data_IF_609915987696
#
_entry.id   IF_609915987696
#
_cell.length_a   1.000
_cell.length_b   1.000
_cell.length_c   1.000
_cell.angle_alpha   90.00
_cell.angle_beta   90.00
_cell.angle_gamma   90.00
#
_symmetry.space_group_name_H-M   'P 1'
#
loop_
_entity.id
_entity.type
_entity.pdbx_description
1 polymer ?
#
# COMPACT_ATOMS: atom_id res chain seq x y z
N UNK A 1 -3.02 -26.16 -55.66
CA UNK A 1 -4.00 -25.56 -54.86
C UNK A 1 -3.17 -25.80 -53.24
N UNK A 2 -2.69 -24.82 -53.02
CA UNK A 2 -2.00 -24.54 -51.50
C UNK A 2 -1.79 -23.78 -50.55
N UNK A 3 -3.26 -23.80 -49.78
CA UNK A 3 -3.85 -22.94 -48.42
C UNK A 3 -2.85 -22.36 -47.83
N UNK A 4 -1.96 -21.43 -47.60
CA UNK A 4 -1.23 -21.62 -46.41
C UNK A 4 -2.41 -20.23 -45.84
N UNK A 5 -3.25 -20.82 -44.50
CA UNK A 5 -3.83 -19.75 -43.59
C UNK A 5 -2.55 -18.54 -42.72
N UNK A 6 -2.54 -17.70 -43.23
CA UNK A 6 -2.11 -16.32 -42.41
C UNK A 6 -2.48 -16.25 -41.12
N UNK A 7 -2.43 -16.17 -40.46
CA UNK A 7 -3.16 -15.89 -38.64
C UNK A 7 -2.11 -14.40 -38.54
N UNK A 8 -2.75 -13.24 -38.60
CA UNK A 8 -2.71 -11.81 -38.06
C UNK A 8 -3.19 -12.15 -36.72
N UNK A 9 -2.13 -11.79 -35.78
CA UNK A 9 -1.82 -11.31 -34.65
C UNK A 9 -2.02 -9.70 -34.36
N UNK A 10 -2.74 -9.81 -33.76
CA UNK A 10 -3.19 -7.87 -33.59
C UNK A 10 -2.39 -7.64 -32.41
N UNK A 11 -1.17 -7.12 -32.82
CA UNK A 11 -0.48 -6.47 -31.53
C UNK A 11 -1.03 -5.14 -31.82
N UNK A 12 -2.21 -4.93 -30.32
CA UNK A 12 -2.24 -3.81 -30.16
C UNK A 12 -1.32 -3.00 -29.08
N UNK A 13 -0.30 -2.44 -29.61
CA UNK A 13 0.65 -1.58 -28.85
C UNK A 13 -0.08 -0.38 -28.34
N UNK A 14 -0.83 -0.17 -27.56
CA UNK A 14 -1.00 1.29 -27.20
C UNK A 14 -0.43 2.21 -26.38
N UNK A 15 -0.01 2.72 -27.76
CA UNK A 15 1.07 4.27 -27.52
C UNK A 15 0.17 5.27 -26.47
N UNK A 16 0.66 5.74 -25.46
CA UNK A 16 0.52 6.58 -24.57
C UNK A 16 0.35 7.54 -25.01
N UNK A 17 -0.65 8.59 -25.25
CA UNK A 17 -0.10 9.92 -25.97
C UNK A 17 0.53 10.89 -24.64
N UNK A 18 1.93 11.91 -25.17
CA UNK A 18 1.99 12.37 -23.79
C UNK A 18 1.24 13.47 -23.52
N UNK A 19 0.34 13.55 -22.32
CA UNK A 19 0.17 14.26 -21.94
C UNK A 19 1.13 15.43 -21.52
N UNK A 20 0.86 16.93 -21.59
CA UNK A 20 1.26 18.22 -20.97
C UNK A 20 2.26 17.43 -20.07
N UNK A 21 4.17 18.03 -19.83
CA UNK A 21 4.82 17.70 -19.54
C UNK A 21 4.54 17.97 -17.88
N UNK A 22 4.25 16.92 -17.04
CA UNK A 22 3.70 16.92 -15.66
C UNK A 22 5.43 17.53 -14.77
N UNK A 23 5.47 18.27 -13.58
CA UNK A 23 6.70 18.67 -13.51
C UNK A 23 7.19 17.65 -12.61
N UNK A 24 8.77 17.60 -12.33
CA UNK A 24 8.75 16.55 -10.90
C UNK A 24 8.45 16.75 -10.00
N UNK A 25 8.17 16.02 -8.91
CA UNK A 25 7.88 16.20 -7.44
C UNK A 25 8.68 16.82 -6.79
N UNK A 26 8.85 18.53 -6.73
CA UNK A 26 9.70 18.90 -5.80
C UNK A 26 10.26 18.50 -4.60
N UNK A 27 11.11 18.74 -4.58
CA UNK A 27 11.23 18.04 -2.81
C UNK A 27 11.21 19.10 -1.91
N UNK A 28 9.83 19.33 -0.83
CA UNK A 28 9.26 19.82 0.16
C UNK A 28 10.53 20.70 0.93
N UNK A 29 10.26 22.12 0.80
CA UNK A 29 11.01 22.77 1.61
C UNK A 29 11.00 22.61 3.03
N UNK A 30 12.59 22.79 3.53
CA UNK A 30 12.61 22.25 5.25
C UNK A 30 12.90 21.02 4.99
N UNK A 31 13.08 20.04 4.14
CA UNK A 31 13.53 18.67 4.39
C UNK A 31 15.12 18.92 3.99
N UNK A 32 15.99 18.23 4.93
CA UNK A 32 17.18 18.06 4.85
C UNK A 32 17.97 16.51 4.31
N UNK A 33 18.73 16.89 3.32
CA UNK A 33 19.26 15.64 2.71
C UNK A 33 20.23 15.14 4.05
N UNK A 34 20.10 13.52 4.12
CA UNK A 34 20.58 12.68 4.88
C UNK A 34 20.79 11.35 4.14
N UNK A 35 21.80 10.51 4.63
CA UNK A 35 22.45 9.67 4.01
C UNK A 35 21.63 8.23 5.08
N UNK A 36 21.87 6.77 4.22
CA UNK A 36 21.33 5.71 5.25
C UNK A 36 22.87 5.03 5.44
N UNK A 37 23.08 3.82 6.15
CA UNK A 37 24.27 2.83 6.19
C UNK A 37 25.24 3.03 4.97
N UNK A 38 24.27 2.52 4.02
CA UNK A 38 24.56 2.01 3.18
C UNK A 38 24.33 3.12 1.66
N UNK A 39 24.58 4.60 2.41
CA UNK A 39 24.45 5.48 1.41
C UNK A 39 23.50 5.89 0.56
N UNK A 40 22.27 5.27 0.78
CA UNK A 40 21.36 5.55 -0.17
C UNK A 40 20.32 7.09 0.48
N UNK A 41 19.92 8.00 0.06
CA UNK A 41 19.44 9.72 0.13
C UNK A 41 18.18 9.21 0.12
N UNK A 42 17.93 10.02 1.84
CA UNK A 42 16.60 10.50 1.91
C UNK A 42 16.36 11.64 2.84
N UNK A 43 15.14 12.23 2.53
CA UNK A 43 14.72 14.05 2.57
C UNK A 43 14.55 13.68 4.10
N UNK A 44 14.99 14.32 5.40
CA UNK A 44 14.22 14.54 6.82
C UNK A 44 13.78 15.60 7.06
N UNK A 45 12.62 15.38 7.53
CA UNK A 45 12.16 16.85 7.99
C UNK A 45 12.75 17.23 9.68
N UNK A 46 12.40 18.15 10.27
CA UNK A 46 13.39 18.73 11.55
C UNK A 46 12.82 17.57 12.34
N UNK A 47 13.86 17.40 14.02
CA UNK A 47 13.28 16.24 14.80
C UNK A 47 12.45 16.93 15.62
N UNK A 48 11.14 16.18 15.90
CA UNK A 48 10.51 16.14 17.12
C UNK A 48 11.14 16.20 18.37
N UNK A 49 10.48 16.71 19.35
CA UNK A 49 11.04 17.07 20.52
C UNK A 49 12.10 15.80 21.38
N UNK A 50 11.39 14.88 21.00
CA UNK A 50 11.72 13.45 21.66
C UNK A 50 13.40 13.50 20.25
N UNK A 51 13.86 14.17 19.58
CA UNK A 51 14.48 13.58 18.64
C UNK A 51 14.41 12.78 17.57
N UNK A 52 13.26 12.35 16.98
CA UNK A 52 12.79 11.54 16.45
C UNK A 52 12.49 12.44 14.96
N UNK A 53 12.94 11.87 13.85
CA UNK A 53 12.80 12.79 12.63
C UNK A 53 12.10 11.53 11.01
N UNK A 54 10.72 11.91 10.52
CA UNK A 54 10.39 11.67 9.85
C UNK A 54 11.12 11.86 8.62
N UNK A 55 11.99 11.18 7.41
CA UNK A 55 12.51 11.17 6.40
C UNK A 55 11.68 9.84 5.09
N UNK A 56 12.08 11.08 4.00
CA UNK A 56 11.00 9.77 2.79
C UNK A 56 12.43 9.48 1.86
N UNK A 57 12.40 8.28 1.21
CA UNK A 57 13.32 8.44 0.17
C UNK A 57 13.15 8.70 -1.04
N UNK A 58 13.99 8.87 -1.91
CA UNK A 58 14.04 9.16 -3.22
C UNK A 58 12.65 9.00 -4.35
N UNK A 59 12.74 7.55 -3.68
CA UNK A 59 11.80 6.72 -4.34
C UNK A 59 10.20 7.30 -4.03
N UNK A 60 10.19 8.44 -3.02
CA UNK A 60 8.91 9.78 -2.78
C UNK A 60 8.67 10.72 -3.64
N UNK A 61 9.98 10.82 -4.57
CA UNK A 61 9.48 11.73 -5.34
C UNK A 61 9.56 11.50 -6.70
N UNK A 62 8.50 11.52 -7.20
CA UNK A 62 8.86 11.28 -9.02
C UNK A 62 8.93 12.06 -10.06
N UNK A 63 9.76 11.74 -11.23
CA UNK A 63 9.62 12.48 -12.02
C UNK A 63 8.78 12.36 -13.34
N UNK A 64 8.44 13.24 -14.23
CA UNK A 64 7.70 13.34 -14.52
C UNK A 64 7.68 11.56 -15.73
N UNK A 65 6.54 11.52 -15.68
CA UNK A 65 6.15 9.78 -16.49
C UNK A 65 6.72 8.96 -15.69
N UNK A 66 6.80 9.15 -14.06
CA UNK A 66 7.41 7.79 -13.28
C UNK A 66 6.14 8.04 -12.62
N UNK A 67 5.33 6.96 -12.04
CA UNK A 67 5.49 6.40 -10.13
C UNK A 67 6.29 7.17 -9.35
N UNK A 68 5.87 7.46 -8.05
CA UNK A 68 6.64 7.71 -7.05
C UNK A 68 5.66 6.51 -5.35
N UNK A 69 6.61 6.25 -4.59
CA UNK A 69 6.16 5.35 -3.57
C UNK A 69 6.10 6.12 -2.67
N UNK A 70 5.08 5.17 -1.42
CA UNK A 70 4.45 5.75 0.10
C UNK A 70 5.05 5.54 1.11
N UNK A 71 6.06 5.36 0.95
CA UNK A 71 7.13 4.94 2.38
C UNK A 71 7.87 6.04 3.10
N UNK A 72 7.37 6.13 4.55
CA UNK A 72 8.04 7.14 5.89
C UNK A 72 8.70 5.98 6.89
N UNK A 73 10.48 6.49 6.68
CA UNK A 73 10.89 6.03 7.37
C UNK A 73 10.89 6.82 9.05
N UNK A 74 11.15 6.22 10.23
CA UNK A 74 10.85 6.91 11.08
C UNK A 74 12.34 7.06 11.72
N UNK A 75 13.17 7.53 12.31
CA UNK A 75 14.60 8.27 12.25
C UNK A 75 14.73 7.89 13.82
N UNK A 76 15.45 7.54 14.78
CA UNK A 76 15.63 7.77 16.17
C UNK A 76 16.49 8.90 16.13
N UNK A 77 16.59 9.71 17.26
CA UNK A 77 17.68 10.24 17.74
C UNK A 77 19.19 9.47 17.82
N UNK A 78 19.90 9.85 17.00
CA UNK A 78 21.18 8.99 16.81
C UNK A 78 21.51 8.62 15.10
N UNK A 79 20.87 8.78 14.54
CA UNK A 79 20.41 7.91 12.96
C UNK A 79 19.83 6.98 13.16
N UNK A 80 20.21 5.99 11.50
CA UNK A 80 19.65 4.60 11.80
C UNK A 80 20.20 3.56 12.51
N UNK A 81 21.06 4.32 13.86
CA UNK A 81 21.32 3.12 14.84
C UNK A 81 19.98 2.70 15.42
N UNK A 82 19.23 2.42 15.06
CA UNK A 82 18.01 1.47 15.97
C UNK A 82 18.89 0.44 16.71
N UNK A 83 19.65 0.95 17.75
CA UNK A 83 20.24 0.25 18.81
C UNK A 83 19.85 -1.53 18.69
N UNK A 84 20.35 -2.43 18.34
CA UNK A 84 19.74 -3.92 17.89
C UNK A 84 20.88 -4.25 19.32
N UNK A 85 19.84 -4.82 20.35
CA UNK A 85 20.66 -5.89 21.08
C UNK A 85 21.00 -6.74 20.29
N UNK A 86 22.65 -7.74 20.78
CA UNK A 86 23.37 -7.90 19.53
C UNK A 86 22.78 -9.03 19.10
N UNK A 87 22.80 -8.53 17.09
CA UNK A 87 22.14 -9.82 16.31
C UNK A 87 20.52 -9.83 16.45
N UNK A 88 19.47 -8.32 15.96
CA UNK A 88 18.48 -8.99 15.69
C UNK A 88 17.56 -9.51 16.99
N UNK A 89 17.18 -8.07 18.07
CA UNK A 89 15.98 -7.60 18.45
C UNK A 89 15.11 -6.44 18.17
N UNK A 90 14.45 -6.12 17.59
CA UNK A 90 13.65 -4.66 17.87
C UNK A 90 13.66 -4.07 19.50
N UNK A 91 13.91 -2.85 19.57
CA UNK A 91 14.14 -2.54 20.84
C UNK A 91 12.99 -2.53 21.54
N UNK A 92 12.52 -3.03 23.21
CA UNK A 92 11.13 -3.10 23.59
C UNK A 92 10.52 -1.76 24.27
N UNK A 93 11.11 -0.50 23.34
CA UNK A 93 10.85 0.66 23.88
C UNK A 93 10.05 1.52 22.46
N UNK A 94 10.53 0.79 21.57
CA UNK A 94 10.06 1.61 20.34
C UNK A 94 8.30 0.74 20.09
N UNK A 95 7.49 1.26 19.71
CA UNK A 95 6.13 1.01 19.77
C UNK A 95 6.36 0.67 18.07
N UNK A 96 6.61 0.47 17.56
CA UNK A 96 6.66 -0.05 15.89
C UNK A 96 6.21 -1.32 15.75
N UNK A 97 5.31 -1.25 15.32
CA UNK A 97 4.06 -2.69 14.71
C UNK A 97 4.61 -3.88 14.77
N UNK A 98 4.50 -4.92 14.88
CA UNK A 98 5.20 -6.29 14.55
C UNK A 98 3.75 -6.89 13.70
N UNK A 99 3.94 -8.29 13.11
CA UNK A 99 2.30 -8.85 12.60
C UNK A 99 1.57 -9.24 13.21
N UNK A 100 2.07 -9.56 14.79
CA UNK A 100 1.34 -10.54 15.92
C UNK A 100 0.35 -9.04 16.48
N UNK A 101 0.95 -8.12 16.58
CA UNK A 101 0.89 -6.51 16.59
C UNK A 101 -0.96 -6.55 15.57
N UNK A 102 -0.55 -6.05 14.62
CA UNK A 102 -1.28 -5.75 13.16
C UNK A 102 -2.66 -6.82 13.67
N UNK A 103 -2.54 -8.18 13.63
CA UNK A 103 -2.99 -9.25 13.27
C UNK A 103 -4.04 -9.03 14.80
N UNK A 104 -3.30 -8.63 15.61
CA UNK A 104 -4.33 -8.12 17.18
C UNK A 104 -5.49 -7.26 16.81
N UNK A 105 -5.02 -6.08 16.55
CA UNK A 105 -5.60 -4.45 16.04
C UNK A 105 -6.75 -4.64 15.35
N UNK A 106 -6.14 -5.65 14.00
CA UNK A 106 -7.36 -5.65 12.94
C UNK A 106 -7.86 -6.71 12.90
N UNK A 107 -7.99 -7.80 14.37
CA UNK A 107 -8.91 -8.42 15.06
C UNK A 107 -8.96 -10.12 14.07
N UNK A 108 -7.63 -10.32 13.63
CA UNK A 108 -7.53 -11.60 12.65
C UNK A 108 -7.10 -12.78 13.65
N UNK A 109 -7.00 -12.65 15.38
CA UNK A 109 -6.43 -13.10 15.91
C UNK A 109 -7.54 -13.03 17.07
N UNK A 110 -7.31 -13.46 18.03
CA UNK A 110 -8.00 -13.44 19.01
C UNK A 110 -7.78 -11.83 20.20
N UNK A 111 -8.18 -10.45 20.18
CA UNK A 111 -7.75 -9.85 21.14
C UNK A 111 -6.88 -9.98 22.21
N UNK A 112 -5.82 -10.22 22.99
CA UNK A 112 -4.79 -10.35 23.70
C UNK A 112 -3.99 -9.14 24.13
N UNK A 113 -3.87 -9.21 25.77
CA UNK A 113 -2.52 -7.90 25.97
C UNK A 113 -2.53 -6.61 25.42
N UNK A 114 -3.62 -6.17 25.16
CA UNK A 114 -4.22 -4.80 24.62
C UNK A 114 -3.64 -5.04 23.22
N UNK A 115 -3.12 -5.88 22.87
CA UNK A 115 -2.63 -5.52 21.10
C UNK A 115 -0.78 -4.61 21.56
N UNK A 116 -0.60 -4.94 22.60
CA UNK A 116 0.70 -3.96 22.90
C UNK A 116 1.96 -4.81 21.82
N UNK A 117 2.44 -4.25 20.95
CA UNK A 117 3.73 -4.85 20.23
C UNK A 117 4.61 -5.85 20.79
N UNK A 118 5.24 -5.26 22.16
CA UNK A 118 6.30 -5.64 22.76
C UNK A 118 5.58 -6.97 23.60
N UNK A 119 4.56 -7.95 23.78
CA UNK A 119 3.90 -8.47 24.59
C UNK A 119 2.92 -9.48 23.48
N UNK A 120 2.28 -9.40 22.59
CA UNK A 120 1.70 -9.61 22.16
C UNK A 120 2.48 -10.70 21.04
N UNK A 121 1.85 -11.86 20.67
CA UNK A 121 2.93 -12.76 19.81
C UNK A 121 1.83 -13.65 19.00
N UNK A 122 0.48 -13.56 18.62
CA UNK A 122 0.12 -14.78 18.18
C UNK A 122 -0.05 -14.19 16.76
N UNK A 123 0.61 -14.83 15.63
CA UNK A 123 0.22 -14.12 14.51
C UNK A 123 -0.91 -14.91 13.86
N UNK A 124 -1.54 -14.29 12.91
CA UNK A 124 -2.09 -15.16 11.68
C UNK A 124 -1.68 -16.21 11.20
N UNK A 125 -3.08 -16.68 10.55
CA UNK A 125 -1.97 -17.99 9.71
C UNK A 125 -3.59 -17.84 8.76
N UNK A 126 -3.41 -18.72 7.72
CA UNK A 126 -3.71 -18.72 6.51
C UNK A 126 -3.63 -17.51 5.27
N UNK A 127 -4.17 -17.64 4.36
CA UNK A 127 -3.55 -17.35 3.13
C UNK A 127 -3.65 -18.48 1.53
N UNK A 128 -4.04 -17.96 0.96
CA UNK A 128 -3.72 -18.63 -0.55
C UNK A 128 -4.12 -18.44 -1.52
N UNK A 129 -3.74 -19.58 -2.68
CA UNK A 129 -3.21 -18.80 -4.47
C UNK A 129 -2.09 -17.65 -4.48
N UNK A 130 -2.54 -16.61 -4.33
CA UNK A 130 -1.11 -15.18 -5.27
C UNK A 130 -1.72 -14.07 -4.50
N UNK A 131 -0.23 -13.60 -3.64
CA UNK A 131 -0.69 -12.27 -4.20
C UNK A 131 0.61 -11.71 -5.04
N UNK A 132 0.43 -10.75 -5.50
CA UNK A 132 1.31 -9.96 -6.51
C UNK A 132 1.93 -8.46 -5.94
N UNK A 133 2.84 -8.13 -5.68
CA UNK A 133 3.62 -7.27 -5.53
C UNK A 133 4.45 -6.50 -6.83
N UNK A 134 4.09 -5.24 -7.07
CA UNK A 134 4.99 -4.48 -8.40
C UNK A 134 5.37 -3.70 -8.16
N UNK A 135 7.08 -3.26 -7.73
CA UNK A 135 8.29 -2.87 -7.58
C UNK A 135 8.75 -2.30 -8.72
N UNK A 136 9.45 -1.28 -8.74
CA UNK A 136 11.25 -0.48 -9.45
C UNK A 136 12.01 -1.56 -9.24
N UNK A 137 12.93 -1.68 -10.15
CA UNK A 137 14.06 -1.94 -9.72
C UNK A 137 14.75 -3.28 -9.26
N UNK A 138 16.01 -3.78 -9.13
CA UNK A 138 16.19 -4.91 -8.09
C UNK A 138 15.94 -4.93 -6.74
N UNK A 139 15.74 -5.83 -6.14
CA UNK A 139 15.87 -5.90 -4.58
C UNK A 139 16.66 -7.86 -4.67
N UNK A 140 17.28 -7.73 -4.80
CA UNK A 140 18.43 -8.93 -4.55
C UNK A 140 18.29 -9.99 -3.54
N UNK A 141 18.07 -9.66 -2.29
CA UNK A 141 17.84 -10.16 -0.99
C UNK A 141 16.77 -10.35 -0.75
N UNK A 142 15.97 -9.91 -1.63
CA UNK A 142 14.65 -10.42 -1.01
C UNK A 142 14.06 -11.28 -0.28
N UNK A 143 14.70 -12.42 -0.55
CA UNK A 143 14.52 -13.80 -0.45
C UNK A 143 14.68 -13.82 1.15
N UNK A 144 16.03 -13.34 1.22
CA UNK A 144 17.42 -13.87 2.58
C UNK A 144 16.33 -12.54 3.68
N UNK A 145 15.96 -11.60 3.14
CA UNK A 145 15.44 -10.75 4.12
C UNK A 145 14.14 -11.03 4.98
N UNK A 146 13.34 -11.18 3.81
CA UNK A 146 11.85 -11.87 4.03
C UNK A 146 12.28 -13.23 4.82
N UNK A 147 13.05 -14.06 4.71
CA UNK A 147 13.44 -15.07 5.69
C UNK A 147 13.67 -14.90 6.75
N UNK A 148 14.35 -13.64 7.22
CA UNK A 148 15.44 -13.10 8.10
C UNK A 148 13.79 -12.92 9.37
N UNK A 149 13.19 -11.58 8.25
CA UNK A 149 11.41 -11.43 9.10
C UNK A 149 10.65 -12.37 9.41
N UNK A 150 10.50 -13.37 8.95
CA UNK A 150 9.53 -14.50 8.92
C UNK A 150 10.37 -15.21 9.85
N UNK A 151 11.16 -15.37 10.32
CA UNK A 151 12.24 -16.53 11.68
C UNK A 151 12.15 -15.54 12.84
N UNK A 152 12.34 -14.02 12.72
CA UNK A 152 12.17 -13.24 13.84
C UNK A 152 10.91 -12.96 14.59
N UNK A 153 10.14 -13.18 13.63
CA UNK A 153 8.83 -12.70 13.89
C UNK A 153 8.00 -13.65 14.44
N UNK A 154 8.67 -15.43 14.26
CA UNK A 154 7.55 -16.45 14.22
C UNK A 154 6.56 -16.82 13.28
N UNK A 155 7.06 -16.01 11.73
CA UNK A 155 6.00 -16.32 11.06
C UNK A 155 6.56 -17.82 10.17
N UNK A 156 5.41 -18.56 9.31
CA UNK A 156 5.90 -19.72 8.29
C UNK A 156 7.20 -19.21 7.26
N UNK A 157 7.61 -20.27 7.05
CA UNK A 157 9.00 -19.60 5.66
C UNK A 157 8.53 -19.35 4.62
N UNK A 158 8.44 -18.42 4.12
CA UNK A 158 7.90 -17.36 3.00
C UNK A 158 7.72 -18.57 1.34
N UNK A 159 6.51 -18.54 1.12
CA UNK A 159 6.75 -18.88 -0.40
C UNK A 159 6.60 -17.28 -1.47
N UNK A 160 7.68 -16.88 -1.32
CA UNK A 160 8.48 -16.02 -2.36
C UNK A 160 9.05 -16.14 -3.87
N UNK A 161 8.45 -15.81 -4.89
CA UNK A 161 8.84 -15.73 -6.29
C UNK A 161 8.87 -14.51 -7.14
N UNK A 162 10.41 -13.93 -6.69
CA UNK A 162 11.15 -13.11 -7.46
C UNK A 162 11.01 -13.11 -8.94
N UNK A 163 10.30 -12.06 -9.79
CA UNK A 163 9.77 -11.97 -11.16
C UNK A 163 10.71 -10.70 -11.17
N UNK A 164 11.62 -10.70 -12.74
CA UNK A 164 12.06 -9.90 -13.60
C UNK A 164 10.50 -9.28 -14.38
N UNK A 165 10.26 -8.35 -14.29
CA UNK A 165 8.82 -7.79 -14.92
C UNK A 165 9.75 -7.17 -16.20
N UNK A 166 10.65 -7.20 -16.93
CA UNK A 166 11.22 -7.09 -17.68
C UNK A 166 11.13 -8.02 -19.30
N UNK A 167 10.34 -8.66 -18.96
CA UNK A 167 10.12 -9.74 -20.15
C UNK A 167 8.92 -9.14 -20.86
N UNK A 168 8.91 -9.89 -21.98
CA UNK A 168 7.50 -9.53 -22.90
C UNK A 168 6.09 -10.21 -21.89
N UNK A 169 5.14 -9.08 -21.70
CA UNK A 169 3.98 -9.43 -20.70
C UNK A 169 2.66 -10.77 -21.64
N UNK A 170 3.30 -10.37 -23.11
CA UNK A 170 2.36 -11.69 -23.81
C UNK A 170 2.87 -13.34 -23.52
N UNK A 171 3.80 -13.03 -23.17
CA UNK A 171 4.26 -14.78 -22.38
C UNK A 171 3.55 -15.28 -21.27
N UNK A 172 3.09 -14.08 -20.51
CA UNK A 172 2.22 -14.24 -19.38
C UNK A 172 3.17 -14.62 -17.66
N UNK A 173 3.14 -15.61 -16.88
CA UNK A 173 3.74 -15.10 -15.66
C UNK A 173 5.41 -15.70 -16.09
N UNK A 174 6.21 -15.22 -16.79
CA UNK A 174 7.52 -15.49 -17.43
C UNK A 174 8.49 -14.54 -17.01
N UNK A 175 9.29 -14.64 -15.84
CA UNK A 175 10.39 -13.50 -15.46
C UNK A 175 11.40 -13.43 -16.99
N UNK A 176 11.92 -12.24 -17.24
CA UNK A 176 12.43 -11.46 -17.67
C UNK A 176 14.21 -12.23 -18.05
N UNK A 177 14.87 -12.09 -18.74
CA UNK A 177 15.91 -12.84 -18.84
C UNK A 177 17.37 -12.10 -18.06
N UNK A 178 16.93 -10.81 -17.58
CA UNK A 178 17.91 -10.01 -16.78
C UNK A 178 17.30 -9.73 -15.70
N UNK A 179 17.78 -9.22 -14.68
CA UNK A 179 17.02 -8.31 -13.44
C UNK A 179 17.55 -6.96 -13.98
N UNK A 180 16.36 -6.06 -13.15
CA UNK A 180 16.87 -4.49 -13.35
C UNK A 180 18.26 -4.34 -12.65
N UNK A 181 18.80 -3.57 -13.25
CA UNK A 181 20.34 -2.92 -13.17
C UNK A 181 20.57 -2.05 -11.78
N UNK A 182 19.76 -1.18 -11.64
CA UNK A 182 19.86 -0.36 -10.02
C UNK A 182 19.18 -1.03 -9.39
N UNK A 183 20.18 -1.23 -8.20
CA UNK A 183 20.05 -2.18 -7.08
C UNK A 183 19.75 -1.15 -5.42
N UNK A 184 20.05 -0.21 -5.72
CA UNK A 184 19.85 0.73 -4.16
C UNK A 184 19.41 2.30 -4.57
N UNK A 185 18.10 2.66 -4.69
CA UNK A 185 17.67 3.98 -4.82
C UNK A 185 16.07 3.54 -3.66
N UNK A 186 16.51 3.39 -2.92
CA UNK A 186 14.80 2.70 -1.92
C UNK A 186 13.69 2.08 -2.85
N UNK A 187 13.55 2.06 -3.30
CA UNK A 187 12.39 0.44 -4.01
C UNK A 187 12.95 -0.45 -3.53
N UNK A 188 13.99 -1.06 -3.45
CA UNK A 188 13.91 -1.88 -2.51
C UNK A 188 13.59 -1.98 -1.29
N UNK A 189 13.81 -0.82 -0.47
CA UNK A 189 12.87 -0.83 1.19
C UNK A 189 10.99 -0.70 0.91
N UNK A 190 11.28 -0.30 -0.44
CA UNK A 190 9.79 -0.08 -0.67
C UNK A 190 9.23 -1.92 -0.88
N UNK A 191 9.82 -2.67 -2.00
CA UNK A 191 10.06 -4.07 -1.94
C UNK A 191 9.72 -5.13 -0.52
N UNK A 192 10.81 -4.82 0.20
CA UNK A 192 10.88 -4.92 1.40
C UNK A 192 9.68 -4.90 2.24
N UNK A 193 9.08 -3.55 2.37
CA UNK A 193 7.51 -3.12 3.00
C UNK A 193 6.60 -4.11 2.42
N UNK A 194 6.59 -4.37 1.45
CA UNK A 194 5.30 -4.52 0.77
C UNK A 194 5.50 -6.08 0.57
N UNK A 195 6.17 -6.97 0.86
CA UNK A 195 6.25 -8.36 0.75
C UNK A 195 6.05 -8.87 2.24
N UNK A 196 6.51 -8.25 2.99
CA UNK A 196 6.93 -8.37 4.59
C UNK A 196 5.44 -8.28 4.90
N UNK A 197 4.61 -6.69 4.86
CA UNK A 197 3.36 -7.27 4.96
C UNK A 197 2.36 -8.32 4.53
N UNK A 198 2.41 -8.17 3.53
CA UNK A 198 1.62 -9.54 2.99
C UNK A 198 1.86 -10.68 3.36
N UNK A 199 2.67 -11.02 3.41
CA UNK A 199 3.45 -12.49 4.35
C UNK A 199 2.68 -12.52 5.80
N UNK A 200 3.30 -11.05 6.71
CA UNK A 200 2.60 -11.44 7.49
C UNK A 200 1.42 -11.90 7.77
N UNK A 201 0.41 -10.98 6.96
CA UNK A 201 -0.94 -11.07 6.72
C UNK A 201 -1.59 -12.24 6.44
N UNK A 202 -1.05 -12.70 4.80
CA UNK A 202 -1.48 -14.04 4.35
C UNK A 202 0.11 -15.14 4.74
N UNK A 203 0.21 -15.85 5.53
CA UNK A 203 1.34 -16.39 5.36
C UNK A 203 1.25 -17.29 4.67
N UNK A 204 0.63 -17.87 4.04
CA UNK A 204 0.25 -19.21 3.35
C UNK A 204 0.49 -18.77 1.85
N UNK A 205 -0.03 -17.71 1.90
CA UNK A 205 0.05 -17.41 0.16
C UNK A 205 1.17 -17.08 -0.89
N UNK A 206 1.42 -17.86 -1.94
CA UNK A 206 2.18 -17.35 -2.90
C UNK A 206 2.57 -15.89 -3.35
N UNK A 207 3.61 -15.56 -2.85
CA UNK A 207 4.20 -14.02 -3.14
C UNK A 207 4.77 -14.26 -4.24
N UNK A 208 4.01 -13.20 -5.56
CA UNK A 208 4.77 -12.54 -6.81
C UNK A 208 5.64 -11.41 -6.32
N UNK A 209 6.73 -11.40 -6.21
CA UNK A 209 7.22 -9.57 -6.06
C UNK A 209 8.08 -9.62 -7.79
N UNK A 210 7.19 -8.33 -8.72
CA UNK A 210 7.11 -7.92 -10.44
C UNK A 210 8.35 -7.01 -9.87
N UNK A 211 9.40 -6.91 -10.66
CA UNK A 211 10.41 -6.07 -10.43
C UNK A 211 10.30 -5.77 -11.54
N UNK A 212 9.79 -4.22 -12.14
CA UNK A 212 9.84 -3.24 -13.33
C UNK A 212 11.42 -2.77 -13.50
N UNK A 213 11.72 -2.24 -14.92
CA UNK A 213 13.16 -2.05 -15.20
C UNK A 213 13.42 -1.00 -14.52
N UNK A 214 12.13 0.03 -14.33
CA UNK A 214 11.96 1.59 -14.06
C UNK A 214 11.06 1.71 -13.34
N UNK A 215 10.48 2.58 -12.38
CA UNK A 215 9.54 3.62 -12.22
C UNK A 215 8.76 4.06 -13.28
N UNK A 216 9.22 3.85 -14.50
CA UNK A 216 8.30 4.76 -15.77
C UNK A 216 7.11 4.13 -15.77
N UNK A 217 5.86 4.69 -16.34
CA UNK A 217 4.58 4.53 -16.62
C UNK A 217 4.68 3.72 -17.43
N UNK A 218 5.46 2.95 -18.50
CA UNK A 218 5.57 1.96 -19.29
C UNK A 218 5.94 1.04 -18.68
N UNK A 219 7.34 0.69 -17.96
CA UNK A 219 7.90 -0.19 -17.44
C UNK A 219 7.00 -0.93 -16.25
N UNK A 220 6.78 -0.08 -15.36
CA UNK A 220 5.79 -0.63 -14.35
C UNK A 220 4.01 -1.30 -14.80
N UNK A 221 3.84 -0.95 -16.31
CA UNK A 221 2.61 -1.51 -17.03
C UNK A 221 2.73 -2.44 -17.22
N UNK A 222 4.00 -3.15 -17.71
CA UNK A 222 4.69 -4.14 -18.58
C UNK A 222 4.89 -5.00 -17.02
N UNK A 223 5.08 -4.52 -16.12
CA UNK A 223 5.19 -5.55 -14.74
C UNK A 223 4.18 -5.89 -14.51
N UNK A 224 3.36 -4.79 -14.15
CA UNK A 224 1.53 -5.01 -13.33
C UNK A 224 0.91 -6.17 -14.59
N UNK A 225 1.28 -6.27 -15.71
CA UNK A 225 0.82 -7.13 -16.51
C UNK A 225 1.50 -8.56 -16.62
N UNK A 226 2.52 -8.41 -16.12
CA UNK A 226 3.77 -9.73 -15.48
C UNK A 226 2.92 -10.71 -14.39
N UNK A 227 2.61 -9.84 -13.72
CA UNK A 227 2.40 -9.79 -11.76
C UNK A 227 0.84 -10.23 -12.00
N UNK A 228 -0.08 -9.64 -13.25
CA UNK A 228 -1.77 -9.70 -13.10
C UNK A 228 -1.75 -11.51 -13.69
N UNK A 229 -0.91 -11.78 -14.53
CA UNK A 229 -0.23 -13.43 -15.18
C UNK A 229 -0.27 -14.23 -14.18
N UNK A 230 0.83 -14.02 -13.33
CA UNK A 230 1.40 -14.76 -12.10
C UNK A 230 -0.20 -14.84 -11.28
N UNK A 231 -0.99 -14.14 -10.57
CA UNK A 231 -1.86 -14.20 -9.64
C UNK A 231 -2.85 -14.91 -10.73
N UNK A 232 -3.20 -14.95 -12.14
CA UNK A 232 -3.97 -15.62 -12.51
C UNK A 232 -3.69 -16.93 -12.74
N UNK A 233 -2.22 -17.08 -13.37
CA UNK A 233 -1.65 -18.35 -13.09
C UNK A 233 -2.04 -19.60 -12.06
N UNK A 234 -2.13 -18.72 -10.53
CA UNK A 234 -2.00 -19.26 -9.73
C UNK A 234 -3.56 -19.51 -9.32
N UNK A 235 -4.83 -19.41 -9.88
CA UNK A 235 -5.90 -18.93 -9.24
C UNK A 235 -6.64 -17.87 -9.35
N UNK A 236 -6.11 -17.15 -9.39
CA UNK A 236 -6.37 -15.85 -8.76
C UNK A 236 -5.84 -15.29 -7.49
N UNK A 237 -6.34 -13.98 -7.04
CA UNK A 237 -5.87 -13.90 -5.99
C UNK A 237 -5.33 -11.45 -5.92
N UNK A 238 -4.64 -11.60 -5.13
CA UNK A 238 -4.51 -10.00 -5.09
C UNK A 238 -3.47 -9.04 -5.78
N UNK A 239 -3.49 -8.49 -6.25
CA UNK A 239 -2.53 -7.51 -6.31
C UNK A 239 -2.14 -6.26 -5.64
N UNK A 240 -0.87 -6.04 -5.17
CA UNK A 240 -0.81 -4.52 -4.04
C UNK A 240 -0.05 -3.63 -4.39
N UNK A 241 -0.09 -2.55 -4.72
CA UNK A 241 0.82 -1.39 -5.60
C UNK A 241 0.56 -0.41 -5.18
N UNK A 242 1.98 -0.16 -4.05
CA UNK A 242 2.32 0.74 -3.06
C UNK A 242 2.85 1.90 -3.88
N UNK A 243 2.48 2.84 -5.23
CA UNK A 243 3.19 3.42 -5.55
C UNK A 243 2.02 4.36 -6.32
N UNK A 244 2.03 5.41 -6.64
CA UNK A 244 1.34 6.66 -7.18
C UNK A 244 1.92 7.40 -7.83
N UNK A 245 1.06 8.18 -9.24
CA UNK A 245 1.19 9.20 -9.51
C UNK A 245 0.23 10.06 -9.27
N UNK A 246 0.33 11.63 -9.92
CA UNK A 246 -0.77 12.57 -10.05
C UNK A 246 -1.78 12.05 -10.89
N UNK A 247 -2.92 12.41 -10.55
CA UNK A 247 -3.98 11.97 -11.56
C UNK A 247 -3.82 13.03 -12.60
N UNK A 248 -4.50 12.30 -14.09
CA UNK A 248 -4.19 13.00 -15.62
C UNK A 248 -5.53 12.78 -16.31
N UNK A 249 -5.74 13.95 -17.65
CA UNK A 249 -6.05 13.81 -18.53
C UNK A 249 -5.92 12.13 -19.16
N UNK A 250 -7.33 11.67 -19.18
CA UNK A 250 -7.28 10.58 -19.99
C UNK A 250 -6.82 9.43 -19.35
N UNK A 251 -6.36 9.63 -17.75
CA UNK A 251 -6.50 8.17 -17.25
C UNK A 251 -7.14 7.33 -17.10
N UNK A 252 -8.40 7.14 -17.11
CA UNK A 252 -9.67 6.68 -17.43
C UNK A 252 -9.78 5.66 -18.65
N UNK A 253 -8.52 6.22 -19.50
CA UNK A 253 -8.20 5.01 -20.39
C UNK A 253 -7.17 3.77 -20.09
N UNK A 254 -6.16 4.19 -19.06
CA UNK A 254 -5.60 3.38 -18.37
C UNK A 254 -6.08 2.53 -17.67
N UNK A 255 -7.16 2.89 -17.59
CA UNK A 255 -8.27 2.17 -16.56
C UNK A 255 -8.24 0.30 -16.95
N UNK A 256 -7.98 0.38 -17.97
CA UNK A 256 -8.39 -1.37 -18.25
C UNK A 256 -7.29 -2.23 -18.06
N UNK A 257 -5.89 -1.54 -17.40
CA UNK A 257 -4.91 -2.62 -16.90
C UNK A 257 -5.67 -3.61 -15.53
N UNK A 258 -6.43 -2.94 -14.83
CA UNK A 258 -7.20 -3.41 -13.82
C UNK A 258 -7.96 -3.61 -13.22
N UNK A 259 -8.52 -4.53 -15.06
CA UNK A 259 -9.68 -5.45 -15.19
C UNK A 259 -9.77 -6.67 -15.57
N UNK A 260 -8.57 -7.41 -14.80
CA UNK A 260 -8.31 -9.18 -15.08
C UNK A 260 -9.29 -9.40 -13.83
N UNK A 261 -10.09 -10.68 -14.68
CA UNK A 261 -10.45 -11.28 -14.05
C UNK A 261 -9.92 -12.16 -12.86
N UNK A 262 -10.58 -12.77 -11.86
CA UNK A 262 -9.98 -13.12 -10.42
C UNK A 262 -8.64 -12.08 -9.86
N UNK A 263 -8.42 -11.11 -10.22
CA UNK A 263 -7.60 -10.66 -10.00
C UNK A 263 -8.57 -9.05 -9.21
N UNK A 264 -7.65 -9.00 -8.02
CA UNK A 264 -8.39 -7.42 -6.99
C UNK A 264 -6.82 -6.70 -6.95
N UNK A 265 -7.22 -5.07 -7.16
CA UNK A 265 -6.22 -4.79 -7.29
C UNK A 265 -6.24 -3.53 -6.15
N UNK A 266 -5.34 -3.57 -5.41
CA UNK A 266 -5.03 -2.90 -4.01
C UNK A 266 -3.91 -1.26 -4.51
N UNK A 267 -4.24 -0.15 -4.31
CA UNK A 267 -3.24 1.11 -4.63
C UNK A 267 -2.98 1.90 -3.15
N UNK A 268 -2.04 2.11 -3.01
CA UNK A 268 -1.41 3.06 -1.69
C UNK A 268 -2.82 4.68 -2.35
N UNK A 269 -3.29 5.12 -1.30
CA UNK A 269 -4.05 6.39 -1.62
C UNK A 269 -3.33 7.88 -1.80
N UNK A 270 -2.18 7.41 -1.01
CA UNK A 270 -1.13 8.58 -1.34
C UNK A 270 -0.31 9.05 0.38
N UNK A 271 0.40 9.93 0.36
CA UNK A 271 1.01 10.50 1.41
C UNK A 271 1.16 12.07 1.57
N UNK A 272 0.53 12.49 0.60
CA UNK A 272 -0.04 13.69 0.69
C UNK A 272 -0.91 13.96 0.44
N UNK A 273 -2.10 15.16 1.07
CA UNK A 273 -3.28 15.45 0.84
C UNK A 273 -3.63 15.39 -1.03
N UNK A 274 -4.31 14.69 -0.99
CA UNK A 274 -5.18 14.91 -2.70
C UNK A 274 -5.38 13.66 -2.75
N UNK A 275 -5.74 13.48 -4.05
CA UNK A 275 -6.49 12.25 -5.08
C UNK A 275 -4.80 11.70 -6.02
N UNK A 276 -4.87 10.48 -6.06
CA UNK A 276 -3.72 9.87 -7.92
C UNK A 276 -3.84 8.82 -7.85
N UNK A 277 -3.26 8.50 -8.83
CA UNK A 277 -4.00 7.41 -9.90
C UNK A 277 -2.65 6.14 -9.61
N UNK A 278 -2.64 4.89 -9.37
CA UNK A 278 -3.97 4.45 -9.59
C UNK A 278 -5.04 4.25 -8.48
N UNK A 279 -5.26 4.67 -7.15
CA UNK A 279 -5.94 4.50 -5.98
C UNK A 279 -7.03 5.07 -6.79
N UNK A 280 -7.33 6.10 -7.27
CA UNK A 280 -8.28 7.06 -8.52
C UNK A 280 -9.11 5.77 -9.16
N UNK A 281 -8.52 4.87 -9.77
CA UNK A 281 -8.84 4.23 -10.84
C UNK A 281 -10.39 3.65 -10.17
N UNK A 282 -11.75 3.62 -10.95
CA UNK A 282 -13.04 2.82 -10.18
C UNK A 282 -12.71 0.74 -10.46
N UNK A 283 -11.86 0.73 -10.72
CA UNK A 283 -11.22 -0.76 -11.03
C UNK A 283 -10.11 -1.21 -9.85
N UNK A 284 -9.66 -0.08 -8.80
CA UNK A 284 -8.72 -0.95 -7.96
C UNK A 284 -9.25 -0.19 -6.60
N UNK A 285 -9.12 -1.02 -5.37
CA UNK A 285 -9.44 -0.55 -4.03
C UNK A 285 -8.53 0.41 -3.99
N UNK A 286 -8.94 1.55 -3.55
CA UNK A 286 -7.75 2.84 -2.61
C UNK A 286 -7.77 2.41 -1.21
N UNK A 287 -6.37 2.64 -0.99
CA UNK A 287 -5.86 2.37 0.89
C UNK A 287 -5.37 3.31 0.92
N UNK A 288 -6.06 4.00 2.01
CA UNK A 288 -5.65 5.30 2.69
C UNK A 288 -4.87 5.04 3.98
N UNK A 289 -4.58 5.62 4.98
CA UNK A 289 -3.96 5.76 5.99
C UNK A 289 -4.17 6.36 7.35
N UNK A 290 -3.86 5.12 8.29
CA UNK A 290 -4.52 5.45 10.13
C UNK A 290 -3.39 5.72 10.71
N UNK A 291 -3.46 6.32 11.76
CA UNK A 291 -2.18 6.52 13.23
C UNK A 291 -2.99 5.43 13.85
N UNK A 292 -2.03 4.35 14.70
CA UNK A 292 -2.97 3.66 15.58
C UNK A 292 -2.20 4.40 17.11
N UNK A 293 -3.34 4.48 17.77
CA UNK A 293 -3.38 5.52 19.30
C UNK A 293 -3.23 4.06 20.36
N UNK A 294 -1.78 4.71 20.97
CA UNK A 294 -1.72 3.51 22.36
C UNK A 294 -1.82 4.49 23.24
N UNK A 295 -2.11 3.56 24.75
CA UNK A 295 -2.22 4.11 25.88
C UNK A 295 -0.10 3.90 26.44
N UNK A 296 -0.22 5.01 26.67
CA UNK A 296 1.57 5.62 27.12
C UNK A 296 2.31 4.88 28.47
N UNK A 297 1.38 4.43 29.21
CA UNK A 297 1.85 3.74 30.37
C UNK A 297 2.03 2.09 30.12
N UNK A 298 0.77 1.80 29.06
CA UNK A 298 0.45 0.02 29.21
C UNK A 298 0.90 -0.23 27.79
N UNK A 299 0.88 0.44 26.54
CA UNK A 299 1.35 0.44 25.17
C UNK A 299 0.31 -0.08 24.29
N UNK A 300 -0.93 -0.47 25.40
CA UNK A 300 -2.27 -0.93 24.53
C UNK A 300 -2.84 -0.20 23.50
N UNK A 301 -3.18 -0.98 22.19
CA UNK A 301 -4.31 -0.05 21.73
C UNK A 301 -5.34 0.16 22.23
N UNK A 302 -5.77 1.42 21.55
CA UNK A 302 -6.69 2.22 21.77
C UNK A 302 -7.88 2.62 21.22
N UNK A 303 -7.61 2.98 20.00
CA UNK A 303 -7.95 3.40 18.94
C UNK A 303 -6.97 3.61 17.47
N UNK A 304 -7.81 3.69 16.65
CA UNK A 304 -7.47 4.19 15.41
C UNK A 304 -7.85 6.01 14.80
N UNK A 305 -7.05 6.27 14.15
CA UNK A 305 -7.17 8.02 13.59
C UNK A 305 -6.78 8.12 12.46
N UNK A 306 -7.34 9.30 11.65
CA UNK A 306 -7.28 9.36 10.43
C UNK A 306 -5.68 9.93 10.39
N UNK A 307 -5.03 9.18 9.29
CA UNK A 307 -3.53 9.90 9.67
C UNK A 307 -3.69 11.26 8.38
N UNK A 308 -2.60 12.06 9.25
CA UNK A 308 -2.49 13.57 8.64
C UNK A 308 -2.11 13.86 7.28
N UNK A 309 -1.57 12.86 6.59
CA UNK A 309 -1.07 12.90 5.73
C UNK A 309 -1.76 11.80 4.57
N UNK A 310 -2.45 11.02 5.15
CA UNK A 310 -3.56 10.02 3.81
C UNK A 310 -3.41 10.72 2.81
N UNK A 311 -3.53 10.27 1.53
CA UNK A 311 -4.23 10.54 0.53
C UNK A 311 -5.66 10.47 0.46
N UNK A 312 -6.49 10.94 -0.50
CA UNK A 312 -8.10 10.87 -0.27
C UNK A 312 -8.79 12.25 -1.09
N UNK A 313 -9.97 12.10 -0.94
CA UNK A 313 -10.97 13.24 -1.52
C UNK A 313 -11.39 12.56 -2.84
N UNK A 314 -12.11 13.38 -4.00
CA UNK A 314 -12.68 13.20 -4.82
C UNK A 314 -11.97 13.22 -5.67
N UNK A 315 -12.08 12.18 -6.71
CA UNK A 315 -10.95 12.53 -7.99
C UNK A 315 -11.32 13.84 -9.36
N UNK A 316 -10.44 13.77 -9.62
CA UNK A 316 -10.72 15.30 -10.36
C UNK A 316 -11.11 15.09 -12.17
N UNK A 317 -10.99 13.82 -12.32
CA UNK A 317 -11.29 12.71 -13.66
C UNK A 317 -12.19 11.40 -13.78
N UNK A 318 -12.15 11.08 -12.36
CA UNK A 318 -12.98 9.74 -12.42
C UNK A 318 -14.48 10.11 -12.58
N UNK A 319 -15.55 9.85 -12.89
CA UNK A 319 -16.67 9.88 -12.26
C UNK A 319 -17.44 8.56 -11.17
N UNK A 320 -18.44 9.66 -10.71
CA UNK A 320 -18.72 8.57 -9.42
C UNK A 320 -19.07 7.18 -9.47
N UNK A 321 -18.60 6.13 -9.95
CA UNK A 321 -18.73 4.91 -10.13
C UNK A 321 -20.27 4.16 -9.67
N UNK A 322 -20.83 3.51 -10.43
CA UNK A 322 -22.10 2.57 -9.81
C UNK A 322 -22.61 2.47 -7.87
N UNK A 323 -21.21 1.71 -7.98
CA UNK A 323 -21.05 0.80 -6.60
C UNK A 323 -20.60 1.83 -5.11
N UNK A 324 -20.87 3.13 -5.64
CA UNK A 324 -20.53 4.30 -4.76
C UNK A 324 -21.80 5.44 -5.29
N UNK A 325 -22.83 4.97 -5.96
CA UNK A 325 -23.67 6.00 -5.83
C UNK A 325 -25.11 6.45 -4.97
N UNK A 326 -24.68 5.77 -3.51
CA UNK A 326 -25.35 5.99 -2.38
C UNK A 326 -24.74 6.83 -1.89
N UNK A 327 -23.33 7.53 -2.16
CA UNK A 327 -22.85 8.32 -1.55
C UNK A 327 -22.97 9.64 -2.65
N UNK A 328 -23.84 9.53 -3.55
CA UNK A 328 -23.65 10.90 -4.40
C UNK A 328 -23.29 12.21 -3.79
N UNK A 329 -24.27 12.43 -3.21
CA UNK A 329 -24.61 13.61 -2.12
C UNK A 329 -22.91 14.04 -1.58
N UNK A 330 -22.05 13.14 -1.45
CA UNK A 330 -20.99 13.65 -0.76
C UNK A 330 -19.90 14.06 -1.49
N UNK A 331 -19.93 12.91 -2.70
CA UNK A 331 -19.25 12.83 -3.86
C UNK A 331 -18.94 13.51 -4.88
N UNK A 332 -20.37 14.51 -4.72
CA UNK A 332 -20.45 15.78 -6.06
C UNK A 332 -20.47 14.84 -7.09
N UNK A 333 -20.26 13.58 -7.99
CA UNK A 333 -20.12 13.08 -9.31
C UNK A 333 -18.88 12.78 -9.66
N UNK A 334 -17.72 12.93 -8.57
CA UNK A 334 -16.53 11.90 -8.85
C UNK A 334 -16.58 10.72 -8.15
N UNK A 335 -15.69 9.78 -8.73
CA UNK A 335 -15.32 9.00 -7.78
C UNK A 335 -14.12 9.25 -6.22
N UNK A 336 -14.80 8.34 -5.38
CA UNK A 336 -13.84 8.94 -4.44
C UNK A 336 -12.89 8.02 -3.28
N UNK A 337 -11.90 8.34 -3.09
CA UNK A 337 -10.88 8.19 -2.58
C UNK A 337 -10.66 8.13 -1.05
N UNK A 338 -10.11 7.27 -0.29
CA UNK A 338 -9.98 5.86 -0.63
C UNK A 338 -11.42 5.19 -0.26
N UNK A 339 -10.93 3.40 -0.42
CA UNK A 339 -12.34 3.15 -0.37
C UNK A 339 -12.05 2.14 1.33
N UNK A 340 -10.83 1.72 1.76
CA UNK A 340 -10.39 1.21 2.73
C UNK A 340 -8.93 2.17 3.74
N UNK A 341 -8.82 1.75 4.44
CA UNK A 341 -7.44 1.78 5.11
C UNK A 341 -6.70 0.94 6.32
N UNK A 342 -5.78 1.28 6.17
CA UNK A 342 -4.75 0.39 7.01
C UNK A 342 -3.91 1.42 7.77
N UNK A 343 -3.48 0.93 8.92
CA UNK A 343 -2.08 1.45 9.58
C UNK A 343 -0.69 2.33 8.29
N UNK A 344 -0.59 3.63 8.54
CA UNK A 344 0.24 4.24 7.79
C UNK A 344 0.94 5.25 8.34
N UNK A 345 1.08 5.88 9.57
CA UNK A 345 1.86 7.01 10.23
C UNK A 345 3.10 6.32 10.52
N UNK A 346 4.44 6.66 10.41
CA UNK A 346 5.75 6.18 10.69
C UNK A 346 5.78 6.46 12.21
N UNK A 347 5.06 6.91 12.87
CA UNK A 347 4.76 7.24 14.42
C UNK A 347 4.92 6.53 15.06
N UNK A 348 3.94 5.65 14.29
CA UNK A 348 3.10 4.04 14.58
C UNK A 348 3.91 2.78 14.31
N UNK A 349 4.41 3.12 13.03
CA UNK A 349 4.59 2.13 11.96
C UNK A 349 5.02 0.68 12.29
N UNK A 350 5.19 0.03 11.15
CA UNK A 350 5.48 -1.04 10.93
C UNK A 350 6.95 -1.51 10.80
N UNK A 351 7.48 -2.71 11.65
CA UNK A 351 9.27 -3.18 11.77
C UNK A 351 9.08 -3.80 10.14
N UNK A 352 10.06 -3.58 9.37
CA UNK A 352 10.51 -3.98 8.15
C UNK A 352 12.40 -4.14 8.74
N UNK A 353 12.83 -5.38 7.73
CA UNK A 353 14.05 -6.16 7.35
C UNK A 353 14.68 -5.25 6.40
N UNK A 354 15.40 -4.76 6.20
CA UNK A 354 16.29 -4.52 4.37
C UNK A 354 17.48 -3.95 4.67
N UNK A 355 18.06 -5.37 3.86
CA UNK A 355 20.29 -4.82 3.82
C UNK A 355 20.37 -3.87 3.19
N UNK A 356 19.91 -3.66 1.87
CA UNK A 356 20.70 -2.80 0.90
C UNK A 356 20.33 -1.51 1.29
N UNK A 357 19.51 -0.70 1.91
CA UNK A 357 19.14 0.57 1.67
C UNK A 357 19.15 1.01 3.18
N UNK A 358 18.57 0.31 4.37
CA UNK A 358 18.18 0.18 5.63
C UNK A 358 19.42 -0.33 6.50
N UNK A 359 20.24 -1.77 6.26
CA UNK A 359 21.27 -2.42 6.59
C UNK A 359 20.81 -3.19 7.84
N UNK A 360 19.36 -3.08 7.99
CA UNK A 360 18.72 -4.09 8.94
C UNK A 360 17.27 -3.74 9.27
N UNK A 361 16.79 -3.66 10.47
CA UNK A 361 16.06 -3.60 11.03
C UNK A 361 15.06 -1.70 10.78
N UNK A 362 14.00 -1.80 10.52
CA UNK A 362 14.04 -0.50 10.71
C UNK A 362 12.52 -0.57 10.85
N UNK A 363 11.77 0.86 11.22
CA UNK A 363 10.48 1.37 11.64
C UNK A 363 10.28 2.24 9.93
N UNK A 364 9.08 1.92 9.59
CA UNK A 364 8.36 2.39 8.40
C UNK A 364 7.01 2.34 8.55
N UNK A 365 6.46 3.76 7.45
CA UNK A 365 4.75 3.86 7.80
C UNK A 365 4.83 4.14 5.83
N UNK A 366 3.78 5.29 5.91
CA UNK A 366 2.74 5.72 4.83
C UNK A 366 1.67 4.78 4.28
N UNK A 367 1.39 4.88 3.48
CA UNK A 367 0.14 4.46 2.27
C UNK A 367 0.52 3.06 1.98
N UNK A 368 1.85 2.88 1.49
CA UNK A 368 3.02 1.50 0.68
C UNK A 368 2.34 0.73 2.00
N UNK A 369 2.16 0.71 3.55
CA UNK A 369 2.15 -0.17 4.42
C UNK A 369 0.82 -0.68 3.82
N UNK A 370 -0.23 0.22 4.32
CA UNK A 370 -1.56 0.19 4.15
C UNK A 370 -1.71 -0.99 2.85
N UNK A 371 -1.37 -0.40 1.81
CA UNK A 371 -2.06 -1.39 0.53
C UNK A 371 -1.46 -2.84 0.97
N UNK A 372 -0.54 -3.41 0.77
CA UNK A 372 -0.37 -4.55 1.15
C UNK A 372 -0.81 -5.22 2.15
N UNK A 373 -0.95 -4.40 3.45
CA UNK A 373 -1.55 -5.11 4.41
C UNK A 373 -3.09 -5.33 4.53
N UNK A 374 -3.80 -4.52 3.33
CA UNK A 374 -5.49 -4.68 3.02
C UNK A 374 -5.17 -5.77 2.19
N UNK A 375 -4.58 -6.09 1.85
CA UNK A 375 -4.57 -7.29 0.01
C UNK A 375 -4.15 -8.50 1.13
N UNK A 376 -3.13 -8.62 2.15
CA UNK A 376 -3.17 -10.08 3.23
C UNK A 376 -3.90 -10.06 3.87
N UNK A 377 -5.18 -9.17 4.59
CA UNK A 377 -5.91 -9.59 5.40
C UNK A 377 -7.26 -10.03 4.46
N UNK A 378 -7.39 -9.33 3.20
CA UNK A 378 -8.30 -10.18 2.27
C UNK A 378 -7.96 -11.59 1.08
N UNK A 379 -6.96 -11.63 1.19
CA UNK A 379 -6.43 -12.87 0.95
C UNK A 379 -6.31 -14.15 1.96
N UNK A 380 -5.98 -13.69 3.07
CA UNK A 380 -6.20 -14.74 4.06
C UNK A 380 -7.66 -15.04 4.50
N UNK A 381 -8.17 -14.14 4.50
CA UNK A 381 -9.68 -14.26 4.41
C UNK A 381 -10.40 -15.34 3.56
N UNK A 382 -9.70 -15.99 2.55
CA UNK A 382 -9.92 -16.78 1.20
C UNK A 382 -11.06 -16.37 0.73
N UNK A 383 -11.30 -14.97 0.50
CA UNK A 383 -12.73 -14.40 -0.17
C UNK A 383 -12.15 -14.12 -1.50
N UNK A 384 -12.14 -14.37 -2.89
CA UNK A 384 -11.37 -14.23 -4.18
C UNK A 384 -12.02 -13.65 -4.87
N UNK A 385 -12.52 -12.49 -5.19
CA UNK A 385 -13.48 -11.97 -6.23
C UNK A 385 -12.99 -11.65 -7.39
N UNK A 386 -14.02 -12.07 -8.11
CA UNK A 386 -13.82 -11.96 -9.59
C UNK A 386 -13.75 -10.71 -10.33
N UNK A 387 -13.13 -9.97 -9.63
CA UNK A 387 -12.44 -8.44 -10.58
C UNK A 387 -12.80 -7.68 -8.97
N UNK A 388 -11.83 -6.46 -9.32
CA UNK A 388 -11.94 -5.49 -8.16
C UNK A 388 -13.47 -5.09 -8.23
N UNK A 389 -14.13 -4.57 -9.22
CA UNK A 389 -15.23 -3.99 -9.80
C UNK A 389 -16.47 -4.65 -8.50
N UNK A 390 -16.10 -6.47 -8.49
CA UNK A 390 -17.28 -7.43 -8.14
C UNK A 390 -16.89 -7.05 -6.54
N UNK A 391 -15.97 -6.58 -6.22
CA UNK A 391 -15.62 -6.40 -4.36
C UNK A 391 -15.72 -5.49 -3.82
N UNK A 392 -15.61 -4.45 -4.81
CA UNK A 392 -16.21 -2.87 -4.25
C UNK A 392 -17.53 -2.90 -4.00
N UNK A 393 -18.19 -3.35 -5.06
CA UNK A 393 -19.58 -3.36 -5.66
C UNK A 393 -20.10 -4.43 -3.95
N UNK A 394 -19.82 -5.64 -3.47
CA UNK A 394 -19.44 -6.48 -2.55
C UNK A 394 -19.57 -4.98 -1.38
N UNK A 395 -18.44 -4.43 -1.12
CA UNK A 395 -18.22 -4.14 0.58
C UNK A 395 -19.27 -2.77 0.35
N UNK A 396 -19.57 -1.76 -0.74
CA UNK A 396 -20.58 -0.96 -0.51
C UNK A 396 -22.11 -1.52 -0.57
N UNK A 397 -22.49 -2.47 -0.92
CA UNK A 397 -23.55 -3.26 -0.98
C UNK A 397 -23.55 -4.27 0.54
N UNK A 398 -22.78 -4.19 1.05
CA UNK A 398 -22.67 -4.26 2.59
C UNK A 398 -23.18 -3.13 3.62
N UNK A 399 -22.33 -1.92 2.98
CA UNK A 399 -22.54 -1.17 3.89
C UNK A 399 -24.02 0.05 3.59
N UNK A 400 -24.51 -0.39 2.11
CA UNK A 400 -26.36 0.10 2.35
C UNK A 400 -26.77 -0.97 2.74
N UNK A 401 -26.83 -2.15 3.05
CA UNK A 401 -27.36 -2.77 4.08
C UNK A 401 -26.97 -2.74 5.93
N UNK A 402 -26.26 -1.97 6.29
CA UNK A 402 -25.62 -1.69 7.33
C UNK A 402 -25.21 -2.83 8.06
N UNK A 403 -24.29 -3.73 7.27
CA UNK A 403 -23.49 -4.93 7.71
C UNK A 403 -22.42 -4.46 7.69
N UNK A 404 -21.89 -3.71 6.91
CA UNK A 404 -20.63 -3.35 6.58
C UNK A 404 -19.40 -3.40 8.31
N UNK A 405 -19.94 -2.66 9.16
CA UNK A 405 -19.52 -2.32 10.44
C UNK A 405 -19.00 -4.11 11.41
N UNK A 406 -19.57 -4.98 10.59
CA UNK A 406 -19.03 -6.30 11.21
C UNK A 406 -17.75 -6.72 10.68
N UNK A 407 -17.17 -6.11 9.78
CA UNK A 407 -15.92 -6.54 8.62
C UNK A 407 -14.66 -5.18 8.37
N UNK A 408 -15.11 -3.85 8.96
CA UNK A 408 -14.40 -2.64 9.18
C UNK A 408 -14.93 -1.53 10.64
N UNK A 409 -13.91 -1.45 10.80
CA UNK A 409 -13.40 -0.37 12.09
C UNK A 409 -13.63 1.00 11.37
N UNK A 410 -14.75 1.60 11.83
CA UNK A 410 -14.65 3.14 11.64
C UNK A 410 -14.05 3.72 12.03
N UNK A 411 -13.54 4.65 11.52
CA UNK A 411 -12.01 5.69 11.96
C UNK A 411 -12.93 6.86 12.13
N UNK A 412 -13.54 7.03 13.09
CA UNK A 412 -14.09 8.49 13.22
C UNK A 412 -13.63 9.43 14.08
N UNK A 413 -12.43 9.69 13.39
CA UNK A 413 -11.83 11.07 14.20
C UNK A 413 -10.01 11.34 13.29
N UNK A 414 -9.26 12.71 14.16
CA UNK A 414 -9.01 12.80 13.31
C UNK A 414 -8.83 13.87 11.79
N UNK A 415 -7.69 14.49 11.33
CA UNK A 415 -7.88 14.99 10.13
C UNK A 415 -7.46 14.78 8.67
N UNK A 416 -7.68 14.99 7.71
CA UNK A 416 -6.63 14.56 6.71
C UNK A 416 -7.23 15.58 5.46
N UNK A 417 -6.62 15.25 4.66
CA UNK A 417 -6.69 16.48 3.02
C UNK A 417 -6.34 17.43 3.00
N UNK A 418 -6.64 18.47 2.09
CA UNK A 418 -5.76 20.21 1.85
C UNK A 418 -6.89 20.95 3.44
N UNK A 419 -5.81 21.88 3.56
CA UNK A 419 -6.75 23.16 4.63
C UNK A 419 -7.80 23.20 4.44
N UNK A 420 -9.43 22.94 4.13
CA UNK A 420 -10.45 23.69 3.91
C UNK A 420 -10.73 22.93 2.90
N UNK A 421 -12.25 22.90 2.68
CA UNK A 421 -13.22 23.11 3.11
C UNK A 421 -14.44 22.12 2.96
N UNK A 422 -14.17 21.54 4.18
CA UNK A 422 -15.71 20.51 4.45
C UNK A 422 -16.73 21.40 5.78
N UNK A 423 -16.90 22.63 5.76
CA UNK A 423 -17.58 23.00 6.99
C UNK A 423 -17.75 22.80 8.55
N UNK A 424 -16.61 22.51 8.91
CA UNK A 424 -16.07 22.72 10.47
C UNK A 424 -14.68 22.71 10.96
N UNK A 425 -13.82 24.04 10.38
CA UNK A 425 -12.96 24.98 10.89
C UNK A 425 -11.75 24.09 9.93
N UNK A 426 -11.38 24.09 9.22
CA UNK A 426 -10.08 24.92 8.62
C UNK A 426 -8.47 23.23 8.49
N UNK A 427 -8.68 22.59 8.88
CA UNK A 427 -7.77 21.48 9.43
C UNK A 427 -7.68 20.54 8.11
N UNK A 428 -8.50 20.15 7.45
CA UNK A 428 -9.15 18.93 6.73
C UNK A 428 -10.46 18.36 6.13
N UNK A 429 -10.50 17.83 5.45
CA UNK A 429 -11.36 16.41 5.53
C UNK A 429 -11.66 16.00 7.48
N UNK A 430 -12.93 15.70 8.10
CA UNK A 430 -12.91 15.62 9.46
C UNK A 430 -13.84 13.97 8.82
N UNK A 431 -13.59 13.24 9.66
CA UNK A 431 -14.41 12.07 9.42
C UNK A 431 -15.78 12.29 10.47
N UNK A 432 -15.52 12.66 11.58
CA UNK A 432 -16.88 12.79 12.59
C UNK A 432 -17.82 13.92 12.03
N UNK A 433 -17.09 15.23 11.38
CA UNK A 433 -18.23 15.87 10.70
C UNK A 433 -18.74 15.48 9.85
N UNK A 434 -17.69 14.39 8.61
CA UNK A 434 -18.43 13.84 7.80
C UNK A 434 -20.08 12.80 7.84
N UNK A 435 -19.56 12.05 9.35
CA UNK A 435 -20.87 11.08 9.46
C UNK A 435 -22.01 12.07 9.81
N UNK A 436 -21.79 12.69 11.20
CA UNK A 436 -22.43 14.00 11.22
C UNK A 436 -23.38 14.64 10.66
N UNK A 437 -23.05 14.83 9.44
CA UNK A 437 -23.73 15.57 7.75
C UNK A 437 -24.49 14.63 6.71
N UNK A 438 -23.67 13.81 6.72
CA UNK A 438 -23.88 12.93 5.15
C UNK A 438 -24.39 11.64 6.05
N UNK A 439 -24.41 11.29 7.18
CA UNK A 439 -24.81 9.77 7.79
C UNK A 439 -24.30 8.39 7.52
N UNK A 440 -23.11 8.39 6.80
CA UNK A 440 -22.36 7.69 6.31
C UNK A 440 -20.95 7.26 6.92
N UNK A 441 -20.73 6.76 7.71
CA UNK A 441 -19.23 6.27 8.14
C UNK A 441 -18.25 6.62 7.24
N UNK A 442 -18.80 6.14 5.54
CA UNK A 442 -17.60 6.35 4.86
C UNK A 442 -17.10 7.93 4.84
N UNK A 443 -15.70 8.18 4.53
CA UNK A 443 -15.21 9.16 4.51
C UNK A 443 -14.23 9.85 3.50
N UNK A 444 -13.21 10.82 3.48
CA UNK A 444 -12.18 10.75 2.61
C UNK A 444 -10.88 10.52 3.16
N UNK A 445 -10.77 10.05 4.06
CA UNK A 445 -9.28 9.98 4.78
C UNK A 445 -9.50 8.51 4.87
N UNK A 446 -10.77 7.90 5.51
CA UNK A 446 -10.57 6.37 5.60
C UNK A 446 -11.24 5.17 4.76
N UNK A 447 -12.17 5.81 4.09
CA UNK A 447 -12.97 5.28 3.31
C UNK A 447 -14.03 4.50 4.08
N UNK A 448 -14.46 3.94 3.95
CA UNK A 448 -14.85 2.87 4.76
C UNK A 448 -14.59 2.41 6.67
N UNK A 449 -12.84 2.64 6.59
CA UNK A 449 -11.99 2.47 7.96
C UNK A 449 -11.58 1.12 7.65
N UNK A 450 -10.68 0.27 8.57
CA UNK A 450 -9.91 -0.54 8.54
C UNK A 450 -10.25 -2.28 8.48
N UNK A 451 -9.80 -2.89 7.74
CA UNK A 451 -11.00 -4.38 7.71
C UNK A 451 -10.30 -5.17 8.82
N UNK A 452 -11.26 -5.73 9.32
CA UNK A 452 -11.09 -6.51 10.63
C UNK A 452 -11.64 -8.47 10.58
N UNK A 453 -10.87 -8.74 11.36
CA UNK A 453 -11.92 -9.98 11.59
C UNK A 453 -11.38 -11.06 10.99
N UNK A 454 -12.51 -12.09 10.53
CA UNK A 454 -11.64 -13.52 10.28
C UNK A 454 -13.10 -14.43 8.97
N UNK A 455 -13.75 -13.16 8.52
CA UNK A 455 -14.51 -13.47 7.01
C UNK A 455 -14.36 -12.32 6.20
#
# INVERSE_FOLDING_TARGET
MNNRKYSFGVCLAVTLAASGAAAADAIPAGLTEIKTPTGATLYAGQPNANGFRIARPQSNFAAPGQYRTHMQVLIPPGGYNLNPKPAGQPATNALGETPASIACIYRLVPVASGCNPNVVTTNVTGGSRAIGIVDAYNYATALSDLTTYSNFFGLPAPDLRVIYGTGNPANGCVSGPVPPTVTTNSWDGEAALDIEMAHALAPNATIYLVLANSPSNTDMAIALQVATACVQAAGGGEISMSFGSPEFAGETAADIGFTAPNVAFFASAGDTPGVEYPSASPNVFGVGGTTVVRDQNTGAFESEIAWISTGGGPSAYEPTPSYQSGLAALLGGARGVPDLAAIADPNTGVWIYNTPTFNGWTIIGGTSAAAPIVAGIVNRASFFWGSSPAGLANIYNLAAQSRLSSYVTDVNSGVCGPKGAANGAGAGYDPAWIEATYKTSWDWCTGWGSPHGSH
#
